data_IF_947051708504
#
_entry.id   IF_947051708504
#
_cell.length_a   1.000
_cell.length_b   1.000
_cell.length_c   1.000
_cell.angle_alpha   90.00
_cell.angle_beta   90.00
_cell.angle_gamma   90.00
#
_symmetry.space_group_name_H-M   'P 1'
#
loop_
_entity.id
_entity.type
_entity.pdbx_description
1 polymer ?
#
# COMPACT_ATOMS: atom_id res chain seq x y z
N UNK A 1 8.86 -3.08 4.41
CA UNK A 1 7.75 -2.26 5.44
C UNK A 1 6.18 -3.75 5.50
N UNK A 2 5.82 -3.48 6.54
CA UNK A 2 4.74 -4.19 6.95
C UNK A 2 3.49 -3.86 6.21
N UNK A 3 2.30 -5.09 5.93
CA UNK A 3 1.11 -4.35 5.45
C UNK A 3 0.61 -3.62 6.23
N UNK A 4 -0.07 -3.41 7.57
CA UNK A 4 -0.38 -2.93 8.30
C UNK A 4 0.65 -1.32 8.58
N UNK A 5 1.96 -1.38 8.83
CA UNK A 5 2.33 -0.19 8.75
C UNK A 5 2.56 0.33 7.75
N UNK A 6 2.52 -0.26 6.54
CA UNK A 6 2.50 0.65 5.24
C UNK A 6 1.02 0.90 5.37
N UNK A 7 -0.21 0.22 5.41
CA UNK A 7 -1.88 1.00 5.63
C UNK A 7 -1.91 2.12 5.77
N UNK A 8 -1.10 1.71 7.87
CA UNK A 8 -1.25 2.96 8.47
C UNK A 8 -0.74 4.63 8.03
N UNK A 9 0.71 4.56 7.52
CA UNK A 9 1.42 4.82 7.56
C UNK A 9 1.01 6.11 6.02
N UNK A 10 0.54 4.91 4.90
CA UNK A 10 0.51 6.08 3.84
C UNK A 10 -1.18 6.10 3.60
N UNK A 11 -2.10 4.96 4.13
CA UNK A 11 -3.29 5.36 3.41
C UNK A 11 -4.34 5.38 5.23
N UNK A 12 -3.64 5.54 6.16
CA UNK A 12 -4.36 6.06 7.40
C UNK A 12 -5.35 4.97 7.72
N UNK A 13 -5.27 3.25 7.53
CA UNK A 13 -5.76 2.56 7.39
C UNK A 13 -5.63 1.78 9.07
N UNK A 14 -6.50 1.35 9.40
CA UNK A 14 -6.40 0.16 10.59
C UNK A 14 -5.82 -0.82 9.91
N UNK A 15 -5.06 -2.02 11.29
CA UNK A 15 -4.49 -3.11 10.65
C UNK A 15 -5.17 -3.76 9.63
N UNK A 16 -6.66 -4.32 10.00
CA UNK A 16 -7.73 -5.00 9.72
C UNK A 16 -7.64 -4.50 8.04
N UNK A 17 -8.33 -3.17 7.98
CA UNK A 17 -8.00 -2.87 6.69
C UNK A 17 -7.08 -2.39 5.92
N UNK A 18 -5.94 -2.54 6.62
CA UNK A 18 -4.45 -3.18 5.47
C UNK A 18 -4.56 -4.19 4.93
N UNK A 19 -4.63 -5.69 6.14
CA UNK A 19 -4.62 -6.53 4.87
C UNK A 19 -5.92 -6.50 4.49
N UNK A 20 -6.83 -6.18 4.53
CA UNK A 20 -8.14 -6.25 3.53
C UNK A 20 -7.61 -5.55 2.36
N UNK A 21 -7.10 -4.30 1.86
CA UNK A 21 -6.59 -3.77 0.83
C UNK A 21 -5.42 -4.69 0.01
N UNK A 22 -4.69 -5.08 1.01
CA UNK A 22 -3.70 -6.15 0.29
C UNK A 22 -4.28 -6.64 -0.46
N UNK A 23 -5.40 -7.79 0.60
CA UNK A 23 -5.58 -9.11 -0.38
C UNK A 23 -6.64 -8.50 -1.83
N UNK A 24 -6.95 -7.15 -1.96
CA UNK A 24 -7.84 -6.94 -2.99
C UNK A 24 -6.51 -6.14 -3.99
N UNK A 25 -5.43 -5.86 -3.47
CA UNK A 25 -4.49 -5.90 -4.64
C UNK A 25 -4.40 -4.52 -4.66
N UNK A 26 -5.39 -3.31 -3.40
CA UNK A 26 -4.96 -1.93 -3.16
C UNK A 26 -3.48 -1.55 -2.77
N UNK A 27 -3.01 -2.86 -2.09
CA UNK A 27 -1.33 -2.15 -1.56
C UNK A 27 -0.51 -3.63 -2.50
N UNK A 28 0.60 -2.92 -2.81
CA UNK A 28 1.46 -4.02 -3.35
C UNK A 28 2.23 -4.50 -2.51
N UNK A 29 2.33 -5.45 -2.73
CA UNK A 29 2.89 -6.51 -1.65
C UNK A 29 3.05 -7.83 -2.25
N UNK A 30 4.78 -8.54 -1.60
CA UNK A 30 5.31 -9.99 -2.24
C UNK A 30 5.42 -10.55 -0.79
N UNK A 31 5.03 -12.07 -1.28
CA UNK A 31 5.00 -13.23 -0.06
C UNK A 31 6.91 -13.64 -0.12
N UNK A 32 7.21 -13.35 0.67
CA UNK A 32 8.48 -14.36 1.06
C UNK A 32 8.20 -15.05 2.53
N UNK A 33 8.28 -16.70 1.87
CA UNK A 33 7.62 -17.56 2.72
C UNK A 33 6.16 -17.08 3.38
N UNK A 34 6.50 -17.33 4.63
CA UNK A 34 5.00 -17.21 5.14
C UNK A 34 4.68 -15.18 5.52
N UNK A 35 5.48 -14.80 4.80
CA UNK A 35 5.45 -13.15 5.71
C UNK A 35 4.69 -12.47 4.30
N UNK A 36 4.08 -11.23 4.49
CA UNK A 36 3.29 -10.54 3.41
C UNK A 36 4.37 -9.42 3.61
N UNK A 37 5.19 -8.60 2.59
CA UNK A 37 5.76 -7.22 2.78
C UNK A 37 5.31 -6.46 1.81
N UNK A 38 5.31 -5.04 2.06
CA UNK A 38 5.24 -3.99 0.87
C UNK A 38 6.56 -3.56 0.55
N UNK A 39 6.58 -3.68 -0.75
CA UNK A 39 8.23 -2.97 -1.52
C UNK A 39 7.92 -1.44 -1.49
N UNK A 40 8.93 -0.74 -0.72
CA UNK A 40 8.46 0.25 -0.73
C UNK A 40 8.31 1.15 -1.98
N UNK A 41 9.55 0.81 -3.06
CA UNK A 41 9.85 1.40 -4.50
C UNK A 41 8.59 0.97 -5.23
N UNK A 42 7.70 -0.17 -5.31
CA UNK A 42 6.43 -0.36 -5.40
C UNK A 42 5.68 0.66 -5.30
N UNK A 43 5.61 0.48 -3.88
CA UNK A 43 4.77 1.13 -3.08
C UNK A 43 4.71 3.20 -3.75
N UNK A 44 5.88 3.24 -3.82
CA UNK A 44 6.31 4.83 -3.86
C UNK A 44 5.47 5.51 -5.28
N UNK A 45 5.99 4.59 -6.48
CA UNK A 45 5.23 4.10 -7.77
C UNK A 45 3.88 4.10 -8.15
N UNK A 46 3.78 3.44 -6.97
CA UNK A 46 2.08 3.34 -7.23
C UNK A 46 1.43 5.21 -6.77
N UNK A 47 2.10 5.39 -5.89
CA UNK A 47 1.77 6.65 -4.82
C UNK A 47 2.01 7.75 -5.72
N UNK A 48 2.94 7.66 -6.66
CA UNK A 48 3.22 8.89 -7.38
C UNK A 48 2.31 9.00 -8.76
N UNK A 49 1.71 7.98 -9.64
CA UNK A 49 0.95 7.48 -10.71
C UNK A 49 -0.68 7.99 -9.95
N UNK A 50 -0.93 7.95 -8.38
CA UNK A 50 -2.30 8.24 -7.89
C UNK A 50 -2.00 9.44 -7.87
N UNK A 51 -0.96 10.17 -7.70
CA UNK A 51 -1.05 11.37 -7.26
C UNK A 51 -1.14 12.44 -8.60
N UNK A 52 -0.05 11.86 -9.36
CA UNK A 52 -0.06 12.47 -11.02
C UNK A 52 -1.59 12.53 -11.37
N UNK A 53 -2.63 11.56 -11.04
CA UNK A 53 -3.99 11.29 -11.56
C UNK A 53 -4.56 12.11 -10.86
N UNK A 54 -4.27 12.40 -9.74
CA UNK A 54 -5.04 13.58 -8.78
C UNK A 54 -5.06 14.70 -8.46
N UNK A 55 -3.99 14.72 -9.39
CA UNK A 55 -3.59 16.71 -9.05
C UNK A 55 -4.75 17.42 -9.58
N UNK A 56 -5.59 17.08 -10.22
CA UNK A 56 -6.84 18.10 -11.34
C UNK A 56 -7.66 17.56 -10.32
N UNK A 57 -7.52 17.15 -8.77
CA UNK A 57 -8.50 17.63 -7.81
C UNK A 57 -8.11 18.53 -6.84
N UNK A 58 -6.86 18.67 -6.92
CA UNK A 58 -6.46 19.92 -5.80
C UNK A 58 -6.10 19.76 -4.58
#
# INVERSE_FOLDING_TARGET
>A
MSVPEAGKKYFGLSRNASYDAAARGEIPTIKIGRLLKVPIVALDRMLEQAGARRDDRG
#
